data_IF_812474074714
#
_entry.id   IF_812474074714
#
_cell.length_a   1.000
_cell.length_b   1.000
_cell.length_c   1.000
_cell.angle_alpha   90.00
_cell.angle_beta   90.00
_cell.angle_gamma   90.00
#
_symmetry.space_group_name_H-M   'P 1'
#
loop_
_entity.id
_entity.type
_entity.pdbx_description
1 polymer ?
#
# COMPACT_ATOMS: atom_id res chain seq x y z
N UNK A 1 -20.37 -12.50 6.91
CA UNK A 1 -21.53 -12.67 6.11
C UNK A 1 -21.99 -11.71 5.14
N UNK A 2 -21.32 -11.12 3.56
CA UNK A 2 -22.20 -10.27 2.93
C UNK A 2 -23.75 -10.32 2.88
N UNK A 3 -24.25 -9.71 3.30
CA UNK A 3 -25.97 -9.40 2.70
C UNK A 3 -26.54 -9.86 1.97
N UNK A 4 -26.72 -11.43 1.46
CA UNK A 4 -27.58 -11.76 0.82
C UNK A 4 -28.56 -11.29 -0.89
N UNK A 5 -29.20 -9.93 0.06
CA UNK A 5 -29.62 -9.14 -0.29
C UNK A 5 -28.75 -8.09 -1.09
N UNK A 6 -27.91 -7.68 -0.81
CA UNK A 6 -27.09 -7.12 -2.08
C UNK A 6 -26.20 -8.30 -2.96
N UNK A 7 -25.86 -9.54 -2.26
CA UNK A 7 -25.41 -10.03 -3.69
C UNK A 7 -26.33 -10.59 -4.58
N UNK A 8 -27.55 -10.60 -4.32
CA UNK A 8 -28.91 -10.85 -5.45
C UNK A 8 -29.34 -9.63 -6.38
N UNK A 9 -28.67 -8.19 -5.50
CA UNK A 9 -29.02 -6.74 -6.44
C UNK A 9 -27.76 -6.66 -7.44
N UNK A 10 -26.24 -7.43 -6.95
CA UNK A 10 -25.06 -7.46 -8.29
C UNK A 10 -24.78 -8.82 -8.40
N UNK A 11 -25.15 -9.27 -9.21
CA UNK A 11 -24.86 -10.92 -9.51
C UNK A 11 -23.56 -11.22 -10.30
N UNK A 12 -23.39 -10.25 -10.88
CA UNK A 12 -22.01 -10.24 -11.18
C UNK A 12 -20.91 -10.20 -10.32
N UNK A 13 -20.81 -9.14 -9.26
CA UNK A 13 -20.24 -8.60 -8.80
C UNK A 13 -19.99 -9.93 -7.36
N UNK A 14 -21.29 -10.71 -7.05
CA UNK A 14 -21.00 -11.76 -6.59
C UNK A 14 -20.53 -12.59 -6.96
N UNK A 15 -20.56 -13.07 -8.06
CA UNK A 15 -19.80 -14.06 -9.46
C UNK A 15 -18.49 -14.13 -8.89
N UNK A 16 -18.10 -12.56 -9.73
CA UNK A 16 -16.42 -12.30 -9.53
C UNK A 16 -16.20 -12.56 -7.76
N UNK A 17 -16.78 -12.23 -6.68
CA UNK A 17 -16.42 -12.76 -5.80
C UNK A 17 -16.33 -14.22 -5.41
N UNK A 18 -17.07 -14.89 -5.84
CA UNK A 18 -16.37 -16.61 -6.09
C UNK A 18 -15.82 -16.94 -6.97
N UNK A 19 -15.45 -16.20 -7.86
CA UNK A 19 -14.19 -16.74 -9.14
C UNK A 19 -12.88 -16.69 -7.86
N UNK A 20 -12.29 -17.88 -8.22
CA UNK A 20 -11.10 -17.89 -7.79
C UNK A 20 -9.75 -17.52 -8.97
N UNK A 21 -10.70 -17.70 -9.89
CA UNK A 21 -9.38 -17.49 -10.87
C UNK A 21 -8.03 -17.28 -11.06
N UNK A 22 -8.36 -15.64 -10.24
CA UNK A 22 -7.36 -14.69 -10.15
C UNK A 22 -6.08 -15.36 -8.85
N UNK A 23 -7.02 -15.58 -7.58
CA UNK A 23 -6.60 -16.29 -6.85
C UNK A 23 -5.09 -17.58 -7.28
N UNK A 24 -5.99 -18.50 -7.86
CA UNK A 24 -5.42 -19.41 -8.24
C UNK A 24 -3.97 -19.15 -8.76
N UNK A 25 -4.06 -18.60 -9.95
CA UNK A 25 -3.09 -18.33 -10.92
C UNK A 25 -2.13 -17.12 -10.19
N UNK A 26 -2.02 -16.39 -9.29
CA UNK A 26 -1.24 -15.97 -8.33
C UNK A 26 -0.71 -16.96 -7.57
N UNK A 27 -1.50 -17.89 -6.84
CA UNK A 27 -0.97 -19.13 -6.34
C UNK A 27 -0.06 -20.25 -6.95
N UNK A 28 0.07 -20.18 -8.37
CA UNK A 28 0.44 -21.01 -9.02
C UNK A 28 1.80 -20.36 -9.25
N UNK A 29 1.86 -18.84 -9.96
CA UNK A 29 3.52 -18.77 -10.39
C UNK A 29 3.93 -17.68 -8.78
N UNK A 30 3.19 -17.51 -8.07
CA UNK A 30 3.67 -16.80 -6.56
C UNK A 30 3.06 -18.00 -5.07
N UNK A 31 4.06 -18.95 -5.35
CA UNK A 31 3.35 -20.32 -4.04
C UNK A 31 3.98 -19.90 -2.98
N UNK A 32 4.68 -19.14 -2.70
CA UNK A 32 5.33 -18.43 -1.28
C UNK A 32 4.31 -17.35 -0.92
N UNK A 33 3.14 -16.66 -1.42
CA UNK A 33 2.21 -16.16 -1.52
C UNK A 33 1.45 -17.01 -0.08
N UNK A 34 0.61 -18.02 -0.67
CA UNK A 34 -0.05 -18.81 0.58
C UNK A 34 -1.03 -18.36 0.20
N UNK A 35 -1.74 -17.83 -0.85
CA UNK A 35 -3.43 -17.18 -0.73
C UNK A 35 -4.56 -18.24 -0.44
N UNK A 36 -5.36 -17.85 0.34
CA UNK A 36 -6.53 -19.07 0.76
C UNK A 36 -7.68 -17.67 0.47
N UNK A 37 -7.86 -17.06 1.01
CA UNK A 37 -9.05 -16.15 0.54
C UNK A 37 -9.18 -14.73 -0.15
N UNK A 38 -10.50 -14.43 -0.41
CA UNK A 38 -10.30 -12.94 -1.03
C UNK A 38 -11.89 -12.00 -0.51
N UNK A 39 -11.34 -11.05 -0.64
CA UNK A 39 -12.48 -10.16 -0.58
C UNK A 39 -12.95 -9.23 -1.37
N UNK A 40 -14.07 -9.27 -2.04
CA UNK A 40 -14.23 -7.91 -2.79
C UNK A 40 -14.92 -6.21 -2.20
N UNK A 41 -14.32 -5.15 -2.77
CA UNK A 41 -15.12 -3.92 -1.93
C UNK A 41 -15.59 -3.52 -3.42
N UNK A 42 -16.46 -2.82 -3.53
CA UNK A 42 -16.51 -1.93 -4.31
C UNK A 42 -17.17 -0.42 -4.53
N UNK A 43 -15.88 0.71 -4.63
CA UNK A 43 -15.77 1.91 -4.54
C UNK A 43 -16.56 3.03 -5.68
N UNK A 44 -17.06 3.72 -5.01
CA UNK A 44 -17.76 4.86 -6.08
C UNK A 44 -16.98 6.09 -4.92
N UNK A 45 -16.30 7.41 -6.06
CA UNK A 45 -16.17 8.55 -5.54
C UNK A 45 -16.54 9.30 -6.64
N UNK A 46 -17.88 10.50 -5.98
CA UNK A 46 -18.61 11.75 -6.77
C UNK A 46 -17.78 12.54 -7.42
N UNK A 47 -16.61 12.51 -7.60
CA UNK A 47 -15.57 13.30 -8.27
C UNK A 47 -15.34 14.99 -7.67
N UNK A 48 -16.02 15.27 -5.81
CA UNK A 48 -15.59 16.27 -5.13
C UNK A 48 -14.89 16.47 -4.77
N UNK A 49 -13.15 16.01 -5.07
CA UNK A 49 -11.70 15.87 -5.32
C UNK A 49 -11.41 14.98 -3.99
N UNK A 50 -12.30 14.23 -4.00
CA UNK A 50 -11.68 12.91 -2.70
C UNK A 50 -10.39 12.16 -2.93
N UNK A 51 -9.38 12.42 -2.37
CA UNK A 51 -8.22 11.53 -2.29
C UNK A 51 -8.15 10.89 -1.02
N UNK A 52 -6.88 10.16 -1.07
CA UNK A 52 -6.87 8.89 -0.11
C UNK A 52 -5.11 9.13 0.18
N UNK A 53 -4.68 9.19 1.29
CA UNK A 53 -3.15 9.89 1.96
C UNK A 53 -2.64 8.55 1.22
N UNK A 54 -0.81 8.95 1.83
CA UNK A 54 0.22 7.80 1.91
C UNK A 54 -0.02 7.04 2.37
N UNK A 55 -0.04 5.65 2.01
CA UNK A 55 -0.71 4.78 2.87
C UNK A 55 -0.45 3.18 2.34
N UNK A 56 0.04 2.30 3.27
CA UNK A 56 -0.08 0.63 2.73
C UNK A 56 -1.37 0.28 3.45
N UNK A 57 -1.62 -0.57 2.05
CA UNK A 57 -3.18 -0.93 2.62
C UNK A 57 -3.35 -2.00 4.27
N UNK A 58 -2.10 -2.86 4.60
CA UNK A 58 -1.67 -3.24 5.27
C UNK A 58 -0.62 -3.49 5.97
N UNK A 59 -0.76 -3.89 7.06
CA UNK A 59 0.94 -4.68 7.94
C UNK A 59 0.32 -5.91 8.39
N UNK A 60 1.48 -6.38 7.51
CA UNK A 60 2.28 -7.91 7.94
C UNK A 60 1.38 -8.61 9.24
N UNK A 61 2.28 -7.36 10.63
CA UNK A 61 1.79 -7.97 11.75
C UNK A 61 0.64 -8.29 12.32
N UNK A 62 -0.16 -7.48 11.67
CA UNK A 62 -1.62 -7.43 12.46
C UNK A 62 -2.40 -7.90 11.29
N UNK A 63 -2.66 -8.00 10.24
CA UNK A 63 -3.60 -8.79 9.35
C UNK A 63 -3.04 -9.70 8.15
N UNK A 64 -3.97 -10.20 7.62
CA UNK A 64 -3.72 -11.32 6.67
C UNK A 64 -3.24 -11.04 5.20
N UNK A 65 -3.81 -10.15 4.27
CA UNK A 65 -3.57 -9.42 3.41
C UNK A 65 -2.41 -9.38 2.91
N UNK A 66 -2.32 -10.10 1.52
CA UNK A 66 -1.08 -10.14 1.10
C UNK A 66 -0.88 -9.46 -0.40
N UNK A 67 -1.70 -9.17 -1.17
CA UNK A 67 -2.42 -9.01 -2.71
C UNK A 67 -3.40 -8.19 -2.42
N UNK A 68 -3.48 -6.51 -3.01
CA UNK A 68 -4.35 -5.83 -3.81
C UNK A 68 -4.44 -6.05 -5.03
N UNK A 69 -6.09 -6.04 -5.69
CA UNK A 69 -5.77 -5.80 -6.74
C UNK A 69 -7.04 -5.11 -7.25
N UNK A 70 -6.87 -3.70 -7.98
CA UNK A 70 -7.77 -2.45 -8.47
C UNK A 70 -8.18 -3.01 -9.41
N UNK A 71 -9.57 -2.93 -10.01
CA UNK A 71 -10.20 -3.06 -11.06
C UNK A 71 -10.49 -1.97 -11.28
N UNK A 72 -10.19 -1.07 -12.54
CA UNK A 72 -10.80 0.29 -12.58
C UNK A 72 -12.33 0.40 -14.09
N UNK A 73 -13.09 0.81 -13.83
CA UNK A 73 -14.47 0.92 -14.37
C UNK A 73 -15.03 2.55 -14.74
N UNK A 74 -14.01 3.16 -15.62
CA UNK A 74 -14.16 4.75 -15.64
C UNK A 74 -14.15 4.85 -17.02
N UNK A 75 -14.69 4.54 -18.25
CA UNK A 75 -14.82 4.54 -19.44
C UNK A 75 -14.24 6.01 -20.35
N UNK A 76 -13.73 6.63 -20.95
CA UNK A 76 -13.39 7.88 -20.92
C UNK A 76 -12.78 8.28 -20.24
N UNK A 77 -11.99 8.04 -19.52
CA UNK A 77 -11.02 9.08 -18.25
C UNK A 77 -10.15 9.69 -19.48
N UNK A 78 -10.27 10.85 -18.80
CA UNK A 78 -9.24 11.69 -19.13
C UNK A 78 -7.67 12.51 -18.54
N UNK A 79 -6.87 13.07 -18.77
CA UNK A 79 -5.90 13.56 -17.75
C UNK A 79 -6.62 14.72 -16.44
N UNK A 80 -7.14 15.17 -17.61
CA UNK A 80 -8.33 16.45 -16.48
C UNK A 80 -9.17 15.95 -15.67
N UNK A 81 -9.65 14.44 -15.55
CA UNK A 81 -10.09 13.83 -13.93
C UNK A 81 -9.79 13.32 -12.83
N UNK A 82 -8.13 13.65 -12.90
CA UNK A 82 -7.18 13.20 -11.85
C UNK A 82 -7.74 11.81 -11.46
N UNK A 83 -7.62 11.38 -9.68
CA UNK A 83 -7.95 9.99 -9.68
C UNK A 83 -7.34 9.03 -9.98
N UNK A 84 -5.93 9.26 -10.10
CA UNK A 84 -5.03 8.49 -10.71
C UNK A 84 -4.38 7.77 -9.22
N UNK A 85 -3.95 5.96 -9.35
CA UNK A 85 -2.76 5.55 -8.21
C UNK A 85 -1.61 6.24 -8.45
N UNK A 86 -1.15 7.05 -7.62
CA UNK A 86 0.24 6.72 -7.39
C UNK A 86 1.26 5.85 -6.75
N UNK A 87 1.89 4.65 -7.04
CA UNK A 87 2.63 3.83 -6.55
C UNK A 87 4.39 4.45 -6.30
N UNK A 88 4.72 4.20 -4.74
CA UNK A 88 5.79 4.75 -4.39
C UNK A 88 6.97 3.19 -4.14
N UNK A 89 7.19 2.58 -5.05
CA UNK A 89 8.19 1.06 -5.11
C UNK A 89 9.44 2.17 -4.67
N UNK A 90 9.65 2.40 -3.17
CA UNK A 90 10.87 3.48 -3.03
C UNK A 90 11.50 2.30 -2.77
N UNK A 91 13.03 2.36 -3.24
CA UNK A 91 13.46 3.98 -3.54
C UNK A 91 14.12 4.12 -5.24
N UNK A 92 13.05 3.23 -5.73
CA UNK A 92 12.54 3.85 -7.16
C UNK A 92 11.81 5.02 -7.27
N UNK A 93 11.32 5.99 -8.61
CA UNK A 93 10.53 6.77 -9.03
C UNK A 93 9.37 5.94 -8.46
N UNK A 94 8.29 7.57 -8.13
CA UNK A 94 6.99 7.03 -8.10
C UNK A 94 6.18 6.41 -9.76
N UNK A 95 5.22 5.88 -9.69
CA UNK A 95 4.80 5.13 -11.10
C UNK A 95 3.29 6.00 -10.89
N UNK A 96 2.56 6.58 -11.43
CA UNK A 96 1.11 7.18 -11.54
C UNK A 96 0.63 6.39 -12.81
N UNK A 97 -0.61 6.03 -12.24
CA UNK A 97 -1.07 5.14 -12.78
C UNK A 97 -2.98 5.35 -12.97
N UNK A 98 -3.37 6.29 -14.21
CA UNK A 98 -4.35 6.72 -14.70
C UNK A 98 -5.39 5.82 -14.34
N UNK A 99 -6.76 5.98 -13.73
CA UNK A 99 -7.81 4.91 -13.74
C UNK A 99 -8.76 4.55 -14.93
N UNK A 100 -8.14 3.83 -15.97
CA UNK A 100 -9.08 4.02 -17.21
C UNK A 100 -9.71 2.54 -17.24
N UNK A 101 -10.91 2.70 -18.11
CA UNK A 101 -11.59 1.28 -17.98
C UNK A 101 -10.96 0.22 -18.22
N UNK A 102 -11.50 -0.76 -17.54
CA UNK A 102 -10.97 -2.35 -17.50
C UNK A 102 -9.26 -2.52 -17.53
N UNK A 103 -8.56 -1.42 -16.70
CA UNK A 103 -7.64 -1.98 -16.49
C UNK A 103 -7.44 -2.44 -14.47
N UNK A 104 -6.68 -3.38 -14.85
CA UNK A 104 -6.36 -3.72 -13.32
C UNK A 104 -5.13 -3.77 -13.24
N UNK A 105 -4.74 -3.20 -11.85
CA UNK A 105 -3.12 -3.03 -10.97
C UNK A 105 -3.43 -4.07 -10.13
N UNK A 106 -2.23 -5.15 -9.71
CA UNK A 106 -1.99 -5.45 -9.03
C UNK A 106 -0.85 -5.27 -8.14
N UNK A 107 -0.66 -5.11 -6.96
CA UNK A 107 0.50 -5.16 -6.23
C UNK A 107 0.58 -5.37 -4.72
N UNK A 108 1.59 -5.75 -4.29
CA UNK A 108 1.35 -5.88 -2.53
C UNK A 108 1.11 -4.99 -1.47
N UNK A 109 0.15 -6.05 -0.79
CA UNK A 109 -0.66 -4.93 0.12
C UNK A 109 0.17 -4.65 1.25
N UNK A 110 0.85 -4.84 1.55
CA UNK A 110 1.80 -4.52 3.02
C UNK A 110 3.58 -3.86 2.65
N UNK A 111 3.65 -4.19 1.39
CA UNK A 111 5.15 -3.58 1.01
C UNK A 111 4.82 -2.34 -0.13
N UNK A 112 4.01 -2.23 -0.47
CA UNK A 112 3.34 -1.11 -1.39
C UNK A 112 3.28 0.48 -1.24
N UNK A 113 3.87 1.58 -0.84
CA UNK A 113 3.40 1.91 -0.55
C UNK A 113 2.74 2.84 -1.78
N UNK A 114 1.36 3.96 -1.14
CA UNK A 114 0.73 4.31 -2.32
C UNK A 114 -0.36 5.15 -1.78
N UNK A 115 -1.35 6.06 -2.97
CA UNK A 115 -1.65 6.71 -2.87
C UNK A 115 -2.98 7.39 -3.79
N UNK A 116 -3.97 7.77 -3.48
CA UNK A 116 -4.84 8.21 -4.45
C UNK A 116 -5.07 9.65 -4.64
N UNK A 117 -5.03 10.09 -6.05
CA UNK A 117 -4.61 11.32 -6.11
C UNK A 117 -6.42 11.82 -6.54
N UNK A 118 -6.72 13.71 -6.13
CA UNK A 118 -7.92 14.18 -5.71
C UNK A 118 -8.59 13.67 -7.37
N UNK A 119 -9.78 12.82 -7.53
CA UNK A 119 -10.22 12.81 -8.26
C UNK A 119 -11.67 14.06 -8.68
N UNK A 120 -11.64 14.40 -10.08
CA UNK A 120 -12.90 15.74 -10.22
C UNK A 120 -13.74 14.76 -10.83
N UNK A 121 -13.71 13.86 -11.45
CA UNK A 121 -14.72 13.27 -12.15
C UNK A 121 -14.99 12.04 -11.33
N UNK A 122 -16.78 11.18 -11.56
CA UNK A 122 -16.78 9.87 -10.82
C UNK A 122 -16.08 8.65 -11.15
N UNK A 123 -16.22 8.52 -10.10
CA UNK A 123 -14.60 6.95 -10.47
C UNK A 123 -14.96 6.12 -9.63
N UNK A 124 -15.37 4.78 -10.47
CA UNK A 124 -15.48 3.54 -9.78
C UNK A 124 -13.91 2.76 -10.04
N UNK A 125 -14.16 1.85 -8.57
CA UNK A 125 -13.21 0.64 -8.82
C UNK A 125 -13.15 -0.66 -8.19
N UNK A 126 -13.34 -1.29 -8.30
CA UNK A 126 -13.13 -2.61 -7.37
C UNK A 126 -11.88 -2.90 -6.83
N UNK A 127 -11.77 -3.52 -5.54
CA UNK A 127 -10.41 -3.59 -4.68
C UNK A 127 -10.95 -5.27 -4.26
N UNK A 128 -10.34 -5.84 -4.64
CA UNK A 128 -9.93 -7.49 -4.09
C UNK A 128 -8.96 -7.33 -3.38
N UNK A 129 -9.28 -7.61 -1.94
CA UNK A 129 -8.19 -8.21 -1.15
C UNK A 129 -7.49 -9.93 -0.82
N UNK A 130 -6.41 -10.07 -1.51
CA UNK A 130 -6.17 -11.51 -0.87
C UNK A 130 -5.62 -12.00 -0.14
N UNK A 131 -5.38 -12.58 0.88
CA UNK A 131 -5.07 -13.44 2.18
C UNK A 131 -4.78 -14.45 2.52
N UNK A 132 -4.14 -14.69 3.04
CA UNK A 132 -3.63 -16.03 3.89
C UNK A 132 -4.70 -16.64 4.76
N UNK A 133 -4.33 -18.12 5.61
CA UNK A 133 -5.32 -18.25 6.29
C UNK A 133 -4.40 -18.28 7.16
N UNK A 134 -3.14 -18.60 8.24
CA UNK A 134 -3.10 -18.59 9.30
C UNK A 134 -1.32 -17.69 9.03
N UNK A 135 -1.60 -16.22 9.39
CA UNK A 135 -0.42 -15.35 9.30
C UNK A 135 0.66 -15.84 10.40
N UNK A 136 1.90 -16.09 9.97
CA UNK A 136 3.21 -16.70 11.02
C UNK A 136 3.36 -15.43 12.06
N UNK A 137 3.87 -15.64 13.20
CA UNK A 137 4.68 -14.35 13.49
C UNK A 137 4.88 -13.62 13.01
N UNK A 138 4.53 -12.02 13.60
CA UNK A 138 4.86 -11.21 12.91
C UNK A 138 6.15 -10.69 12.41
N UNK A 139 6.75 -9.65 11.66
CA UNK A 139 7.58 -9.86 11.92
C UNK A 139 8.52 -9.13 12.50
N UNK A 140 10.05 -9.37 13.13
CA UNK A 140 10.57 -8.71 14.02
C UNK A 140 10.43 -6.62 13.90
N UNK A 141 9.63 -6.25 14.81
CA UNK A 141 9.71 -4.64 14.26
C UNK A 141 10.73 -3.88 14.61
N UNK A 142 11.11 -3.17 13.88
CA UNK A 142 12.59 -2.51 13.34
C UNK A 142 13.01 -1.82 15.23
N UNK A 143 12.03 -1.36 15.85
CA UNK A 143 12.53 -1.29 17.29
C UNK A 143 13.57 -2.50 18.20
N UNK A 144 12.65 -3.63 17.97
CA UNK A 144 13.92 -4.87 18.61
C UNK A 144 14.71 -5.00 17.24
N UNK A 145 15.87 -4.75 16.17
CA UNK A 145 16.31 -4.51 15.83
C UNK A 145 17.95 -4.38 16.39
N UNK A 146 18.80 -5.48 16.64
CA UNK A 146 20.16 -5.32 17.32
C UNK A 146 21.37 -4.32 16.37
N UNK A 147 22.10 -4.10 16.83
CA UNK A 147 23.19 -3.63 16.19
C UNK A 147 23.87 -4.27 16.30
N UNK A 148 23.77 -5.43 14.96
CA UNK A 148 25.21 -7.00 15.65
C UNK A 148 24.71 -7.62 14.83
N UNK A 149 24.75 -7.56 13.53
CA UNK A 149 25.85 -9.12 13.37
C UNK A 149 27.00 -8.61 12.07
N UNK A 150 28.11 -8.94 11.97
CA UNK A 150 29.31 -8.83 12.00
C UNK A 150 29.42 -8.84 10.06
N UNK A 151 28.39 -9.22 9.20
CA UNK A 151 28.00 -10.05 7.96
C UNK A 151 27.35 -9.78 7.44
N UNK A 152 26.60 -8.28 7.83
CA UNK A 152 25.01 -7.54 6.80
C UNK A 152 25.50 -5.94 6.07
N UNK A 153 25.46 -6.07 4.99
CA UNK A 153 25.93 -4.82 4.14
C UNK A 153 24.45 -3.93 4.90
N UNK A 154 25.13 -2.48 4.85
CA UNK A 154 24.11 -1.63 5.20
C UNK A 154 22.66 -1.78 3.89
N UNK A 155 22.99 -2.24 2.76
CA UNK A 155 22.08 -2.10 1.93
C UNK A 155 21.07 -3.46 1.82
N UNK A 156 22.02 -4.47 2.57
CA UNK A 156 20.87 -5.60 2.93
C UNK A 156 20.39 -5.26 3.76
N UNK A 157 20.64 -4.69 4.83
CA UNK A 157 19.62 -4.39 6.07
C UNK A 157 17.98 -3.20 6.14
N UNK A 158 19.18 -2.13 4.85
CA UNK A 158 18.23 -1.61 4.38
C UNK A 158 17.13 -1.99 3.02
N UNK A 159 17.38 -3.49 2.58
CA UNK A 159 16.55 -4.15 1.99
C UNK A 159 15.60 -4.88 2.43
N UNK A 160 15.77 -4.85 4.26
CA UNK A 160 14.44 -6.06 4.77
C UNK A 160 13.46 -4.75 4.79
N UNK A 161 12.34 -5.82 4.67
CA UNK A 161 10.88 -4.87 4.77
C UNK A 161 10.66 -3.57 5.53
N UNK A 162 10.62 -4.36 6.77
CA UNK A 162 10.31 -3.16 7.84
C UNK A 162 11.62 -1.86 7.64
N UNK A 163 12.71 -2.21 7.65
CA UNK A 163 13.79 -1.20 7.41
C UNK A 163 13.47 0.08 6.39
N UNK A 164 13.28 -0.85 4.89
CA UNK A 164 12.97 -0.36 3.70
C UNK A 164 11.31 0.35 4.18
N UNK A 165 10.58 0.11 4.24
CA UNK A 165 9.28 0.76 5.16
C UNK A 165 9.43 2.50 5.88
N UNK A 166 10.92 1.89 6.99
CA UNK A 166 10.86 2.89 8.13
C UNK A 166 11.85 4.12 6.98
N UNK A 167 12.76 3.86 6.32
CA UNK A 167 13.74 4.51 5.68
C UNK A 167 12.38 5.30 4.15
N UNK A 168 11.49 4.72 3.75
CA UNK A 168 10.55 5.86 3.26
C UNK A 168 9.98 6.06 3.56
N UNK A 169 9.00 6.18 5.25
CA UNK A 169 8.67 6.83 5.56
C UNK A 169 9.28 8.01 5.98
N UNK A 170 10.73 8.14 6.46
CA UNK A 170 11.43 9.13 6.70
C UNK A 170 11.77 9.76 5.84
N UNK A 171 12.18 9.13 4.62
CA UNK A 171 12.28 10.01 3.31
C UNK A 171 11.38 10.85 2.45
N UNK A 172 10.18 9.63 2.29
CA UNK A 172 8.86 10.92 2.18
C UNK A 172 7.85 11.68 2.85
N UNK A 173 8.93 11.55 4.50
CA UNK A 173 7.98 12.18 5.23
C UNK A 173 6.93 13.64 5.17
N UNK A 174 7.97 14.58 4.32
CA UNK A 174 6.73 16.13 3.80
C UNK A 174 5.90 15.67 2.79
N UNK A 175 5.81 14.84 1.96
CA UNK A 175 5.07 14.13 0.94
C UNK A 175 3.97 13.56 1.51
N UNK A 176 4.37 12.86 2.86
CA UNK A 176 3.17 12.26 3.24
C UNK A 176 2.64 12.71 3.67
N UNK A 177 3.09 13.55 5.02
CA UNK A 177 2.68 14.68 5.31
C UNK A 177 1.24 16.04 4.98
N UNK A 178 1.72 15.91 3.26
CA UNK A 178 1.09 16.85 2.80
C UNK A 178 -0.23 16.44 1.89
N UNK A 179 0.04 14.35 1.81
CA UNK A 179 -1.36 13.96 1.42
C UNK A 179 -1.86 13.19 2.27
N UNK A 180 -1.76 13.95 3.66
CA UNK A 180 -2.86 13.57 4.76
C UNK A 180 -3.57 15.23 5.49
N UNK A 181 -3.18 16.19 4.90
CA UNK A 181 -3.95 17.30 4.84
C UNK A 181 -4.42 17.41 3.73
N UNK A 182 -3.93 16.97 2.34
CA UNK A 182 -5.17 17.22 0.77
C UNK A 182 -6.14 16.23 1.07
N UNK A 183 -5.83 14.61 1.89
CA UNK A 183 -7.28 13.97 1.88
C UNK A 183 -8.12 14.40 3.32
N UNK A 184 -7.61 15.30 3.79
CA UNK A 184 -8.71 15.57 5.03
C UNK A 184 -8.95 16.71 5.72
N UNK A 185 -10.06 17.25 5.54
CA UNK A 185 -10.68 18.46 6.19
C UNK A 185 -10.37 19.32 7.22
N UNK A 186 -9.60 20.65 7.16
CA UNK A 186 -9.22 20.83 8.36
C UNK A 186 -10.14 20.76 9.79
N UNK A 187 -9.70 20.54 10.73
CA UNK A 187 -10.13 19.95 12.12
C UNK A 187 -9.20 19.45 12.96
N UNK A 188 -9.34 19.29 14.23
CA UNK A 188 -8.53 18.84 15.08
C UNK A 188 -8.46 17.56 15.13
N UNK A 189 -9.18 16.38 14.86
CA UNK A 189 -8.57 15.06 13.96
C UNK A 189 -7.50 15.37 12.86
N UNK A 190 -7.37 16.03 12.59
CA UNK A 190 -6.37 16.14 11.47
C UNK A 190 -4.84 16.52 12.17
N UNK A 191 -5.30 17.52 13.12
CA UNK A 191 -4.18 18.32 13.56
C UNK A 191 -3.49 16.96 14.64
N UNK A 192 -4.21 16.20 14.77
CA UNK A 192 -4.09 14.94 15.92
C UNK A 192 -3.42 14.56 14.93
N UNK A 193 -3.74 13.62 14.15
CA UNK A 193 -3.29 12.41 12.85
C UNK A 193 -2.20 13.27 12.65
N UNK A 194 -1.51 14.51 12.43
CA UNK A 194 -0.38 15.31 11.61
C UNK A 194 0.47 15.14 12.75
N UNK A 195 0.23 15.21 14.09
CA UNK A 195 1.15 14.99 15.24
C UNK A 195 1.38 13.96 15.70
N UNK A 196 0.65 12.80 15.80
CA UNK A 196 0.62 11.12 15.48
C UNK A 196 2.13 11.25 14.60
N UNK A 197 1.32 11.34 13.77
CA UNK A 197 2.54 11.01 12.08
C UNK A 197 4.37 11.38 12.55
N UNK A 198 4.44 12.76 12.75
CA UNK A 198 5.76 13.19 13.50
C UNK A 198 6.22 12.98 14.21
N UNK A 199 5.52 12.44 15.60
CA UNK A 199 5.80 11.78 16.60
C UNK A 199 6.53 10.42 15.84
N UNK A 200 5.71 9.67 14.76
CA UNK A 200 6.64 8.37 14.88
C UNK A 200 7.49 8.47 13.67
N UNK A 201 7.58 9.54 12.99
CA UNK A 201 8.68 9.98 12.09
C UNK A 201 10.17 10.33 12.90
N UNK A 202 10.16 10.93 14.06
CA UNK A 202 11.04 11.62 15.17
C UNK A 202 11.57 10.29 15.72
N UNK A 203 10.70 9.14 15.81
CA UNK A 203 11.12 8.00 16.74
C UNK A 203 12.15 6.91 15.44
N UNK A 204 11.70 7.41 14.36
CA UNK A 204 12.02 6.22 13.25
C UNK A 204 13.26 6.75 12.93
N UNK A 205 13.44 8.02 12.59
CA UNK A 205 15.06 9.28 12.87
C UNK A 205 16.03 8.64 13.76
N UNK A 206 15.40 8.66 15.07
CA UNK A 206 16.28 8.10 15.73
C UNK A 206 16.73 6.45 15.64
N UNK A 207 15.88 5.85 15.36
CA UNK A 207 16.24 4.29 15.12
C UNK A 207 16.73 4.00 13.84
N UNK A 208 16.92 4.64 12.69
CA UNK A 208 17.92 4.35 11.54
C UNK A 208 18.97 5.10 11.84
N UNK A 209 19.18 6.31 12.22
CA UNK A 209 20.71 6.62 13.53
C UNK A 209 20.97 5.42 14.16
N UNK A 210 20.73 5.14 14.98
CA UNK A 210 21.18 3.74 15.62
C UNK A 210 21.54 2.53 14.82
N UNK A 211 20.93 2.45 13.77
CA UNK A 211 21.40 1.47 12.95
C UNK A 211 22.42 1.84 12.23
N UNK A 212 22.81 3.05 12.06
CA UNK A 212 23.68 3.18 10.78
C UNK A 212 23.13 3.80 9.51
N UNK A 213 22.07 3.72 9.38
CA UNK A 213 21.15 3.58 8.04
C UNK A 213 20.90 5.17 7.93
N UNK A 214 21.67 6.42 8.66
CA UNK A 214 20.89 7.92 8.60
C UNK A 214 21.93 8.81 7.23
N UNK A 215 22.94 7.78 7.00
CA UNK A 215 24.01 8.70 5.81
C UNK A 215 23.62 7.45 4.43
N UNK A 216 22.61 6.84 4.63
CA UNK A 216 22.75 6.07 3.48
C UNK A 216 21.86 6.43 2.24
N UNK A 217 22.87 6.64 1.03
CA UNK A 217 22.65 7.33 -0.32
C UNK A 217 21.74 6.81 -1.11
N UNK A 218 20.47 6.45 -0.92
CA UNK A 218 19.17 6.36 -1.47
C UNK A 218 19.70 6.03 -3.62
N UNK A 219 20.55 6.04 -4.14
CA UNK A 219 20.62 5.54 -4.66
C UNK A 219 21.47 4.24 -5.10
N UNK A 220 22.51 4.67 -4.24
CA UNK A 220 23.01 3.24 -3.63
C UNK A 220 21.53 1.93 -3.73
N UNK A 221 20.29 1.94 -3.18
CA UNK A 221 19.36 1.63 -3.01
C UNK A 221 18.98 0.76 -3.85
N UNK A 222 18.63 1.40 -4.90
CA UNK A 222 17.98 1.30 -6.15
C UNK A 222 18.12 0.05 -6.76
N UNK A 223 19.38 -1.00 -6.76
CA UNK A 223 20.40 -1.84 -7.30
C UNK A 223 19.55 -2.85 -6.17
N UNK A 224 19.38 -2.84 -4.56
CA UNK A 224 19.04 -3.63 -3.43
C UNK A 224 17.53 -4.80 -4.13
N UNK A 225 17.94 -5.88 -4.23
CA UNK A 225 16.94 -7.17 -4.17
C UNK A 225 15.73 -7.02 -3.22
N UNK A 226 14.69 -6.19 -3.83
CA UNK A 226 13.81 -5.79 -2.97
C UNK A 226 12.83 -7.00 -3.30
N UNK A 227 12.12 -7.44 -2.41
CA UNK A 227 11.09 -8.52 -2.11
C UNK A 227 9.80 -8.39 -1.95
N UNK A 228 8.95 -7.65 -3.34
CA UNK A 228 7.69 -7.12 -2.92
C UNK A 228 6.66 -8.33 -2.52
N UNK A 229 6.27 -9.19 -2.58
CA UNK A 229 5.57 -10.34 -2.57
C UNK A 229 6.29 -10.92 -1.58
#
# INVERSE_FOLDING_TARGET
>A
MADKAVQEAAPTIAALQRDRTMLTMLSLFLPHLRLHSQLIKLQYNAGSSGCFPLHYDSDESVDARRVTAILYLNPGWEPAHGGELQLFPWPRPPVTIPPLDNRLVIFSTCRMLHRVLPSLAERFCLTTWMSIMNPGPPPTPIQHLEAGSSDRSLENLAAQPEVRRALAKVHLKDSWAQSLIESHADSEARTSMLATFWREVELLQQKIKILGLDGIEVSKLKHAPVQWF
#
